data_IF_937853203615
#
_entry.id   IF_937853203615
#
_cell.length_a   1.000
_cell.length_b   1.000
_cell.length_c   1.000
_cell.angle_alpha   90.00
_cell.angle_beta   90.00
_cell.angle_gamma   90.00
#
_symmetry.space_group_name_H-M   'P 1'
#
loop_
_entity.id
_entity.type
_entity.pdbx_description
1 polymer ?
#
# COMPACT_ATOMS: atom_id res chain seq x y z
N UNK A 1 8.42 -21.46 -1.73
CA UNK A 1 6.99 -20.94 -1.43
C UNK A 1 5.96 -21.20 -2.75
N UNK A 2 4.85 -21.98 -2.69
CA UNK A 2 3.69 -22.28 -2.85
C UNK A 2 3.00 -21.58 -3.48
N UNK A 3 2.18 -21.55 -5.02
CA UNK A 3 1.69 -20.53 -5.30
C UNK A 3 0.37 -19.93 -4.38
N UNK A 4 -0.05 -20.89 -4.04
CA UNK A 4 -1.38 -20.29 -3.04
C UNK A 4 -0.57 -19.27 -1.58
N UNK A 5 0.78 -19.49 -1.42
CA UNK A 5 1.70 -18.99 -0.30
C UNK A 5 1.45 -17.78 -0.76
N UNK A 6 1.99 -17.53 -1.94
CA UNK A 6 2.43 -16.04 -2.80
C UNK A 6 0.70 -15.68 -2.57
N UNK A 7 -0.48 -15.96 -3.52
CA UNK A 7 -1.43 -15.77 -3.69
C UNK A 7 -2.15 -15.15 -2.54
N UNK A 8 -1.66 -15.67 -0.95
CA UNK A 8 -2.00 -15.11 0.01
C UNK A 8 -1.45 -14.00 0.63
N UNK A 9 -0.56 -13.70 0.37
CA UNK A 9 0.52 -12.65 0.42
C UNK A 9 0.12 -11.61 -0.35
N UNK A 10 -0.17 -11.41 -1.86
CA UNK A 10 -0.51 -10.47 -2.61
C UNK A 10 -2.34 -10.20 -1.74
N UNK A 11 -2.94 -11.05 -1.83
CA UNK A 11 -4.18 -10.52 -1.08
C UNK A 11 -4.13 -9.92 -0.01
N UNK A 12 -2.91 -10.22 1.21
CA UNK A 12 -2.53 -9.35 2.42
C UNK A 12 -2.41 -7.98 2.22
N UNK A 13 -1.64 -8.12 1.08
CA UNK A 13 -0.65 -6.70 0.90
C UNK A 13 -1.68 -5.71 0.45
N UNK A 14 -2.63 -6.08 -0.50
CA UNK A 14 -3.91 -5.26 -1.21
C UNK A 14 -4.72 -5.00 -0.10
N UNK A 15 -5.23 -5.85 0.91
CA UNK A 15 -5.82 -5.40 2.03
C UNK A 15 -5.20 -4.26 3.03
N UNK A 16 -3.81 -4.55 3.45
CA UNK A 16 -3.20 -3.66 4.24
C UNK A 16 -2.68 -2.20 3.44
N UNK A 17 -2.63 -2.09 2.03
CA UNK A 17 -2.80 -0.82 1.37
C UNK A 17 -3.90 -0.06 1.49
N UNK A 18 -5.36 -0.91 1.33
CA UNK A 18 -6.40 -0.84 1.48
C UNK A 18 -7.04 -0.12 2.92
N UNK A 19 -6.23 -0.36 4.16
CA UNK A 19 -6.32 -0.13 5.35
C UNK A 19 -5.52 1.34 5.51
N UNK A 20 -4.53 0.76 4.59
CA UNK A 20 -3.56 2.44 4.67
C UNK A 20 -4.33 3.71 3.87
N UNK A 21 -5.04 3.30 2.74
CA UNK A 21 -5.61 4.50 2.34
C UNK A 21 -6.73 5.26 2.59
N UNK A 22 -7.43 4.53 3.40
CA UNK A 22 -8.69 5.06 4.29
C UNK A 22 -8.06 5.52 5.38
N UNK A 23 -7.20 5.33 6.14
CA UNK A 23 -6.45 5.96 7.41
C UNK A 23 -6.25 7.12 6.76
N UNK A 24 -5.44 7.44 5.66
CA UNK A 24 -4.75 8.47 5.19
C UNK A 24 -6.37 9.69 4.43
N UNK A 25 -7.08 8.65 4.15
CA UNK A 25 -8.11 9.82 3.71
C UNK A 25 -9.00 10.39 5.03
N UNK A 26 -9.49 9.27 6.33
CA UNK A 26 -9.61 9.80 7.09
C UNK A 26 -8.82 11.48 8.04
N UNK A 27 -7.59 11.27 8.00
CA UNK A 27 -6.76 12.14 8.45
C UNK A 27 -6.61 13.45 8.05
N UNK A 28 -6.84 13.53 6.40
CA UNK A 28 -6.81 14.52 5.24
C UNK A 28 -8.46 15.27 5.21
N UNK A 29 -9.68 14.42 5.95
CA UNK A 29 -10.43 14.83 6.60
C UNK A 29 -10.82 16.02 7.86
N UNK A 30 -9.87 15.20 8.68
CA UNK A 30 -10.04 15.55 10.31
C UNK A 30 -8.99 16.93 10.46
N UNK A 31 -7.56 16.89 9.71
CA UNK A 31 -6.59 17.60 10.66
C UNK A 31 -5.79 18.20 9.06
N UNK A 32 -6.60 19.32 8.18
CA UNK A 32 -5.92 19.56 6.80
C UNK A 32 -4.57 20.77 7.14
N UNK A 33 -4.33 21.26 8.39
CA UNK A 33 -3.24 22.34 8.00
C UNK A 33 -2.60 21.94 9.41
N UNK A 34 -2.66 21.32 10.52
CA UNK A 34 -1.53 21.06 11.47
C UNK A 34 -0.52 20.10 11.18
N UNK A 35 -0.96 19.17 9.96
CA UNK A 35 -0.18 17.87 9.53
C UNK A 35 0.36 17.80 8.69
N UNK A 36 0.50 19.00 7.72
CA UNK A 36 0.77 18.60 6.42
C UNK A 36 1.65 18.04 6.27
N UNK A 37 2.84 17.78 6.37
CA UNK A 37 4.17 16.75 6.83
C UNK A 37 3.93 15.91 7.33
N UNK A 38 3.08 15.60 7.89
CA UNK A 38 2.72 14.26 8.24
C UNK A 38 2.07 13.39 7.37
N UNK A 39 1.10 14.18 6.66
CA UNK A 39 0.70 13.53 5.55
C UNK A 39 0.88 13.33 4.12
N UNK A 40 1.85 14.00 4.21
CA UNK A 40 3.10 14.16 2.96
C UNK A 40 4.18 12.68 3.26
N UNK A 41 4.50 12.79 4.72
CA UNK A 41 5.25 11.53 4.86
C UNK A 41 4.28 10.09 4.44
N UNK A 42 3.01 10.14 4.67
CA UNK A 42 2.24 9.18 5.19
C UNK A 42 1.98 8.82 3.42
N UNK A 43 1.65 9.63 2.91
CA UNK A 43 1.86 9.60 1.35
C UNK A 43 2.69 9.03 0.60
N UNK A 44 3.84 9.46 0.69
CA UNK A 44 5.37 8.97 0.37
C UNK A 44 5.26 7.31 0.50
N UNK A 45 5.48 6.86 1.84
CA UNK A 45 5.27 5.97 2.55
C UNK A 45 4.28 5.03 1.59
N UNK A 46 3.04 5.31 1.89
CA UNK A 46 1.99 4.59 1.00
C UNK A 46 2.34 4.08 -0.31
N UNK A 47 2.53 5.00 -0.99
CA UNK A 47 3.29 5.33 -2.57
C UNK A 47 4.63 3.80 -2.75
N UNK A 48 5.71 4.09 -2.13
CA UNK A 48 6.58 2.92 -1.81
C UNK A 48 6.23 1.89 -1.79
N UNK A 49 4.85 1.40 -0.65
CA UNK A 49 4.42 0.31 -0.60
C UNK A 49 3.74 -0.44 -1.82
N UNK A 50 3.04 0.80 -2.25
CA UNK A 50 2.17 0.27 -3.72
C UNK A 50 3.08 -0.10 -4.68
N UNK A 51 4.09 0.53 -5.12
CA UNK A 51 5.23 0.24 -6.33
C UNK A 51 6.32 -1.43 -5.82
N UNK A 52 6.14 -1.20 -4.65
CA UNK A 52 6.48 -3.10 -4.21
C UNK A 52 5.68 -3.60 -4.64
N UNK A 53 4.69 -3.66 -4.31
CA UNK A 53 3.47 -4.44 -4.34
C UNK A 53 3.41 -4.93 -6.08
N UNK A 54 3.24 -3.96 -6.83
CA UNK A 54 3.23 -3.78 -8.07
C UNK A 54 4.24 -4.11 -8.94
N UNK A 55 5.20 -4.10 -8.47
CA UNK A 55 7.08 -4.53 -8.93
C UNK A 55 6.76 -6.33 -8.60
N UNK A 56 6.57 -6.59 -7.30
CA UNK A 56 6.33 -7.98 -6.86
C UNK A 56 5.31 -8.88 -8.19
N UNK A 57 4.40 -8.22 -8.38
CA UNK A 57 3.30 -8.74 -9.13
C UNK A 57 3.82 -8.57 -10.67
N UNK A 58 4.24 -7.89 -11.02
CA UNK A 58 5.07 -7.78 -12.73
C UNK A 58 6.08 -9.12 -12.36
N UNK A 59 6.98 -9.20 -11.39
CA UNK A 59 7.63 -10.15 -11.52
C UNK A 59 7.19 -11.70 -11.80
N UNK A 60 6.01 -12.01 -10.77
CA UNK A 60 5.38 -12.89 -10.74
C UNK A 60 4.74 -13.32 -12.22
N UNK A 61 4.03 -12.12 -12.90
CA UNK A 61 3.72 -12.40 -14.43
C UNK A 61 4.80 -12.79 -15.43
N UNK A 62 6.00 -12.27 -15.27
CA UNK A 62 7.17 -12.88 -16.07
C UNK A 62 7.86 -14.41 -15.61
N UNK A 63 7.66 -14.61 -14.76
CA UNK A 63 8.21 -15.75 -13.55
C UNK A 63 7.25 -17.34 -14.33
N UNK A 64 6.17 -16.86 -14.47
CA UNK A 64 4.27 -17.75 -14.74
C UNK A 64 4.23 -18.13 -16.08
#
# INVERSE_FOLDING_TARGET
MTRSERALLFCLAEEIILHLRNRLAEIENLHPRESALGIATFQERLRNIEELLDGAKKEHERTV
#
